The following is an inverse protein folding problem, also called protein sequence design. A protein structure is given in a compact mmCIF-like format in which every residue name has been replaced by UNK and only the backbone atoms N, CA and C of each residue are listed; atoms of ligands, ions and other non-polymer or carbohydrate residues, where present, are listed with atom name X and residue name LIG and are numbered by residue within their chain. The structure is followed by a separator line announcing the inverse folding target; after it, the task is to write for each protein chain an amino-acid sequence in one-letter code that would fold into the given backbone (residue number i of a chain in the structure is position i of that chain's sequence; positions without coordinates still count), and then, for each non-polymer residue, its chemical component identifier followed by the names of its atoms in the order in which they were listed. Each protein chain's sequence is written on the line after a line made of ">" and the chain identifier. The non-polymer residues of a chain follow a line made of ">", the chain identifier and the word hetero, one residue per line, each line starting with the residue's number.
data_IF_041670451127
#
_entry.id   IF_041670451127
#
_cell.length_a   1.000
_cell.length_b   1.000
_cell.length_c   1.000
_cell.angle_alpha   90.00
_cell.angle_beta   90.00
_cell.angle_gamma   90.00
#
_symmetry.space_group_name_H-M   'P 1'
#
loop_
_entity.id
_entity.type
_entity.pdbx_description
1 polymer ?
#
# COMPACT_ATOMS: atom_id res chain seq x y z
N UNK A 1 11.92 1.80 -10.13
CA UNK A 1 11.62 2.28 -11.40
C UNK A 1 11.27 1.78 -13.05
N UNK A 2 12.48 1.88 -13.33
CA UNK A 2 12.68 1.40 -14.33
C UNK A 2 11.74 0.82 -15.41
N UNK A 3 11.41 -0.38 -14.77
CA UNK A 3 10.57 -1.48 -15.20
C UNK A 3 8.89 -1.03 -15.60
N UNK A 4 8.62 0.02 -14.25
CA UNK A 4 7.22 0.66 -14.41
C UNK A 4 6.72 1.98 -15.33
N UNK A 5 8.48 2.87 -15.12
CA UNK A 5 8.46 3.68 -16.72
C UNK A 5 8.22 2.84 -17.63
N UNK A 6 9.06 1.74 -18.07
CA UNK A 6 9.03 0.82 -19.48
C UNK A 6 7.90 0.55 -19.96
N UNK A 7 7.31 0.39 -18.56
CA UNK A 7 5.84 -0.60 -19.20
C UNK A 7 4.77 0.87 -19.65
N UNK A 8 4.57 1.84 -18.45
CA UNK A 8 3.61 2.82 -19.12
C UNK A 8 3.83 3.14 -20.58
N UNK A 9 5.41 3.33 -20.79
CA UNK A 9 5.72 4.37 -21.90
C UNK A 9 5.75 3.16 -23.23
N UNK A 10 5.39 2.18 -23.27
CA UNK A 10 4.94 0.93 -23.85
C UNK A 10 3.63 1.04 -24.37
N UNK A 11 2.75 1.46 -23.19
CA UNK A 11 1.79 0.75 -23.20
C UNK A 11 0.83 2.16 -23.38
N UNK A 12 1.32 3.43 -23.18
CA UNK A 12 1.10 4.31 -23.83
C UNK A 12 1.54 4.31 -25.31
N UNK A 13 2.52 4.31 -25.85
CA UNK A 13 2.34 3.99 -27.10
C UNK A 13 1.75 3.01 -28.09
N UNK A 14 1.63 1.99 -27.44
CA UNK A 14 0.78 1.42 -28.06
C UNK A 14 -0.42 0.91 -28.35
N UNK A 15 -1.10 1.43 -27.04
CA UNK A 15 -2.98 1.96 -27.18
C UNK A 15 -3.30 3.13 -27.78
N UNK A 16 -1.92 4.38 -28.17
CA UNK A 16 -2.15 5.40 -27.84
C UNK A 16 -3.00 6.15 -26.62
N UNK A 17 -2.71 5.62 -25.33
CA UNK A 17 -3.32 5.67 -23.91
C UNK A 17 -3.24 7.69 -23.59
N UNK A 18 -4.05 8.14 -23.38
CA UNK A 18 -4.01 9.81 -22.60
C UNK A 18 -2.90 9.55 -21.46
N UNK A 19 -1.93 10.47 -21.64
CA UNK A 19 -0.82 10.15 -20.75
C UNK A 19 -1.20 11.28 -19.68
N UNK A 20 -2.22 11.58 -19.81
CA UNK A 20 -2.68 12.71 -18.50
C UNK A 20 -3.87 12.38 -18.25
N UNK A 21 -4.37 11.04 -18.39
CA UNK A 21 -5.69 10.42 -17.95
C UNK A 21 -5.10 8.71 -17.44
N UNK A 22 -4.60 8.15 -16.44
CA UNK A 22 -4.28 6.72 -16.24
C UNK A 22 -4.22 7.30 -14.52
N UNK A 23 -5.02 6.00 -14.11
CA UNK A 23 -5.12 5.79 -12.70
C UNK A 23 -4.37 4.43 -12.24
N UNK A 24 -3.92 4.64 -11.21
CA UNK A 24 -2.69 3.28 -10.96
C UNK A 24 -3.39 2.93 -9.69
N UNK A 25 -2.95 1.49 -9.39
CA UNK A 25 -3.43 0.48 -8.54
C UNK A 25 -3.05 -0.61 -8.08
N UNK A 26 -3.21 -1.28 -7.25
CA UNK A 26 -2.91 -2.49 -7.21
C UNK A 26 -2.68 -3.24 -5.63
N UNK A 27 -2.87 -4.59 -5.82
CA UNK A 27 -3.03 -5.81 -4.28
C UNK A 27 -1.75 -5.60 -3.83
N UNK A 28 -1.76 -5.55 -2.09
CA UNK A 28 -0.50 -5.28 -1.29
C UNK A 28 0.61 -5.02 -1.98
N UNK A 29 1.78 -5.92 -2.49
CA UNK A 29 2.76 -4.91 -2.50
C UNK A 29 2.71 -3.79 -3.93
N UNK A 30 1.72 -4.62 -4.36
CA UNK A 30 1.43 -3.95 -5.92
C UNK A 30 0.81 -2.51 -5.56
N UNK A 31 -0.09 -2.43 -4.64
CA UNK A 31 -0.35 -1.36 -4.38
C UNK A 31 0.47 -0.15 -3.56
N UNK A 32 1.10 -0.87 -2.89
CA UNK A 32 2.18 -0.26 -2.45
C UNK A 32 2.97 0.50 -3.32
N UNK A 33 3.86 -0.32 -3.85
CA UNK A 33 4.27 0.00 -5.48
C UNK A 33 3.31 1.20 -6.38
N UNK A 34 2.30 1.43 -6.30
CA UNK A 34 1.08 2.13 -7.18
C UNK A 34 1.51 3.43 -6.26
N UNK A 35 0.91 3.35 -5.01
CA UNK A 35 1.20 4.72 -3.91
C UNK A 35 2.66 5.13 -4.11
N UNK A 36 3.80 4.32 -3.87
CA UNK A 36 5.24 4.65 -4.27
C UNK A 36 5.18 5.56 -5.36
N UNK A 37 5.09 4.92 -6.48
CA UNK A 37 5.36 5.23 -7.84
C UNK A 37 4.38 7.16 -8.10
N UNK A 38 3.37 7.21 -7.47
CA UNK A 38 2.49 8.63 -7.22
C UNK A 38 3.10 9.50 -6.24
N UNK A 39 3.32 9.04 -5.24
CA UNK A 39 4.36 9.96 -4.46
C UNK A 39 5.89 10.45 -5.04
N UNK A 40 6.26 9.26 -5.94
CA UNK A 40 7.42 9.59 -6.26
C UNK A 40 7.01 10.50 -7.74
N UNK A 41 6.11 10.53 -8.34
CA UNK A 41 5.76 11.69 -9.69
C UNK A 41 5.32 12.78 -9.46
N UNK A 42 4.82 13.00 -8.17
CA UNK A 42 5.05 13.90 -7.30
C UNK A 42 6.22 15.42 -6.81
N UNK A 43 6.88 13.94 -6.19
CA UNK A 43 8.07 14.92 -5.54
C UNK A 43 8.85 15.03 -6.61
N UNK A 44 9.30 14.42 -7.54
CA UNK A 44 9.93 14.04 -8.75
C UNK A 44 9.84 14.08 -9.99
N UNK A 45 8.84 14.41 -10.73
CA UNK A 45 7.91 14.25 -12.07
C UNK A 45 9.13 13.67 -12.84
N UNK A 46 10.65 14.27 -12.93
CA UNK A 46 11.35 13.58 -14.10
C UNK A 46 11.71 12.17 -13.90
N UNK A 47 11.95 11.39 -12.82
CA UNK A 47 12.13 9.72 -12.50
C UNK A 47 10.63 9.23 -12.77
N UNK A 48 9.71 10.11 -13.49
CA UNK A 48 8.52 9.20 -14.07
C UNK A 48 7.98 8.99 -15.38
N UNK A 49 7.82 8.39 -15.74
CA UNK A 49 7.07 8.13 -16.95
C UNK A 49 5.43 8.91 -17.13
N UNK A 50 4.70 8.93 -16.28
CA UNK A 50 3.33 9.43 -15.76
C UNK A 50 3.75 10.14 -14.67
N UNK A 51 2.45 11.11 -14.93
CA UNK A 51 1.72 11.82 -13.50
C UNK A 51 0.11 11.02 -13.17
N UNK A 52 0.13 9.78 -12.38
CA UNK A 52 -1.25 9.57 -12.19
C UNK A 52 -2.38 10.13 -11.64
N UNK A 53 -3.52 10.60 -12.31
CA UNK A 53 -4.66 11.34 -11.87
C UNK A 53 -5.01 10.95 -10.43
N UNK A 54 -5.21 9.92 -10.50
CA UNK A 54 -5.53 9.40 -9.07
C UNK A 54 -4.65 8.05 -8.60
N UNK A 55 -4.80 7.09 -7.22
CA UNK A 55 -4.31 6.05 -7.36
C UNK A 55 -5.20 5.21 -5.98
N UNK A 56 -5.09 4.11 -6.33
CA UNK A 56 -5.86 3.23 -5.38
C UNK A 56 -4.70 1.91 -4.82
N UNK A 57 -5.35 1.43 -3.96
CA UNK A 57 -4.63 0.00 -3.17
C UNK A 57 -5.95 -0.64 -2.76
N UNK A 58 -5.91 -1.97 -2.68
CA UNK A 58 -6.03 -3.20 -2.25
C UNK A 58 -5.09 -4.01 -1.12
N UNK A 59 -5.63 -3.28 -0.07
CA UNK A 59 -4.99 -3.56 1.40
C UNK A 59 -3.09 -3.76 1.01
N UNK A 60 -2.60 -2.63 0.91
CA UNK A 60 -1.15 -2.44 0.59
C UNK A 60 -0.53 -2.29 2.18
N UNK A 61 0.37 -2.63 2.18
CA UNK A 61 1.33 -2.45 3.41
C UNK A 61 2.15 -1.27 3.43
N UNK A 62 2.10 -0.10 4.08
CA UNK A 62 2.22 0.90 3.80
C UNK A 62 3.50 1.65 4.67
N UNK A 63 4.08 0.88 6.05
CA UNK A 63 5.16 1.49 6.80
C UNK A 63 5.88 0.59 7.16
N UNK A 64 7.24 0.59 6.47
CA UNK A 64 8.00 -0.55 6.45
C UNK A 64 8.93 -0.70 7.89
N UNK A 65 8.69 0.35 8.39
CA UNK A 65 9.40 0.32 10.22
C UNK A 65 8.08 -0.73 10.75
N UNK A 66 7.03 -0.41 10.82
CA UNK A 66 5.57 -1.26 11.48
C UNK A 66 5.92 -2.97 10.88
N UNK A 67 6.36 -3.06 9.35
CA UNK A 67 6.58 -4.40 8.84
C UNK A 67 7.66 -5.45 9.08
N UNK A 68 8.93 -4.38 9.27
CA UNK A 68 9.77 -5.03 9.76
C UNK A 68 9.83 -5.84 11.08
N UNK A 69 8.99 -5.05 11.95
CA UNK A 69 8.83 -5.41 13.67
C UNK A 69 7.54 -6.54 13.44
N UNK A 70 6.66 -6.43 12.63
CA UNK A 70 5.71 -7.49 12.33
C UNK A 70 6.39 -8.46 11.94
N UNK A 71 7.13 -8.57 11.09
CA UNK A 71 8.43 -9.98 10.59
C UNK A 71 8.45 -10.55 11.78
N UNK A 72 9.53 -9.45 12.70
CA UNK A 72 10.24 -9.94 13.78
C UNK A 72 9.09 -10.90 14.87
N UNK A 73 8.37 -10.13 15.01
CA UNK A 73 6.86 -10.74 16.18
C UNK A 73 6.28 -11.82 15.40
N UNK A 74 6.04 -11.93 14.24
CA UNK A 74 5.64 -13.30 13.59
C UNK A 74 6.96 -14.63 13.75
N UNK A 75 7.96 -14.54 13.55
CA UNK A 75 8.77 -15.43 13.88
C UNK A 75 9.38 -15.97 15.46
N UNK A 76 9.29 -14.35 16.41
CA UNK A 76 8.77 -15.01 17.75
C UNK A 76 7.20 -15.65 18.18
N UNK A 77 6.66 -15.62 17.89
CA UNK A 77 5.19 -16.51 17.76
C UNK A 77 5.48 -17.61 17.29
N UNK A 78 6.27 -17.69 16.15
CA UNK A 78 6.51 -19.17 15.40
C UNK A 78 4.90 -19.83 15.03
N UNK A 79 3.84 -19.23 15.11
CA UNK A 79 2.44 -20.22 15.20
C UNK A 79 2.51 -20.42 13.44
N UNK A 80 2.39 -20.13 12.89
CA UNK A 80 2.50 -20.45 11.31
C UNK A 80 4.12 -20.76 10.95
N UNK A 81 4.49 -22.36 10.09
CA UNK A 81 5.37 -22.29 9.45
C UNK A 81 5.55 -21.27 8.06
N UNK A 82 4.61 -21.47 7.18
CA UNK A 82 4.45 -20.47 6.32
C UNK A 82 4.60 -19.44 6.51
N UNK A 83 3.83 -18.13 7.23
CA UNK A 83 4.51 -16.96 7.74
C UNK A 83 5.28 -16.89 8.68
N UNK A 84 6.14 -17.85 9.24
CA UNK A 84 7.94 -17.69 9.52
C UNK A 84 8.69 -17.32 8.45
N UNK A 85 8.49 -18.47 7.33
CA UNK A 85 9.80 -18.75 6.06
C UNK A 85 8.87 -17.31 5.48
N UNK A 86 8.10 -16.61 5.32
CA UNK A 86 8.11 -15.54 4.08
C UNK A 86 8.61 -14.71 5.25
N UNK A 87 8.46 -14.10 6.35
CA UNK A 87 8.77 -13.16 7.40
C UNK A 87 10.40 -13.29 7.78
N UNK A 88 11.12 -14.21 7.45
CA UNK A 88 12.70 -14.63 7.34
C UNK A 88 12.88 -13.87 6.21
N UNK A 89 12.49 -14.57 5.06
CA UNK A 89 12.66 -13.65 3.97
C UNK A 89 12.75 -12.74 3.51
N UNK A 90 11.67 -11.88 3.80
CA UNK A 90 11.40 -10.84 3.77
C UNK A 90 12.25 -9.90 5.05
N UNK A 91 12.62 -9.98 6.14
CA UNK A 91 13.93 -9.83 6.74
C UNK A 91 15.33 -9.99 6.33
N UNK A 92 15.49 -10.90 5.79
CA UNK A 92 17.01 -11.33 4.68
C UNK A 92 17.28 -10.29 3.68
N UNK A 93 15.80 -9.78 2.70
CA UNK A 93 15.77 -8.56 1.86
C UNK A 93 16.30 -6.85 2.55
N UNK A 94 15.13 -7.02 3.84
CA UNK A 94 15.20 -5.70 3.91
C UNK A 94 17.11 -5.52 4.90
N UNK A 95 17.22 -6.57 5.21
CA UNK A 95 18.92 -6.24 5.88
C UNK A 95 19.82 -6.19 4.68
N UNK A 96 19.24 -6.70 3.49
CA UNK A 96 20.60 -6.67 2.33
C UNK A 96 20.17 -5.08 1.84
N UNK A 97 18.85 -4.74 1.62
CA UNK A 97 18.70 -4.02 0.77
C UNK A 97 18.59 -2.41 1.57
N UNK A 98 18.37 -2.45 2.60
CA UNK A 98 18.35 -1.34 3.66
C UNK A 98 19.30 -1.17 4.47
N UNK A 99 20.08 -1.94 4.72
CA UNK A 99 21.39 -1.78 5.25
C UNK A 99 21.34 -2.34 7.14
N UNK A 100 20.30 -2.60 7.17
CA UNK A 100 20.06 -3.00 8.90
C UNK A 100 18.77 -2.84 9.31
N UNK A 101 18.39 -2.70 10.74
CA UNK A 101 16.95 -2.82 11.04
C UNK A 101 16.57 -1.28 11.28
N UNK A 102 15.24 -1.27 11.59
CA UNK A 102 14.98 0.36 11.65
C UNK A 102 15.37 1.09 12.60
N UNK A 103 16.19 0.69 13.60
CA UNK A 103 16.32 1.30 14.61
C UNK A 103 17.90 1.94 14.64
N UNK A 104 18.64 1.14 13.37
CA UNK A 104 20.26 1.42 12.86
C UNK A 104 19.85 2.13 11.51
N UNK A 105 19.39 2.28 10.68
CA UNK A 105 19.26 2.92 9.58
C UNK A 105 17.77 3.97 9.32
N UNK A 106 17.11 4.34 10.47
CA UNK A 106 15.23 4.77 10.27
C UNK A 106 15.25 5.54 9.28
N UNK A 107 15.98 6.27 8.41
CA UNK A 107 15.60 7.12 7.88
C UNK A 107 15.85 6.57 6.51
N UNK A 108 16.52 5.05 6.21
CA UNK A 108 15.58 4.31 4.85
C UNK A 108 14.59 4.04 5.24
N UNK A 109 14.07 3.40 6.29
CA UNK A 109 12.93 3.12 6.62
C UNK A 109 11.42 3.93 5.67
N UNK A 110 11.77 5.23 6.70
CA UNK A 110 11.36 6.78 6.44
C UNK A 110 11.22 6.90 4.76
N UNK A 111 12.11 6.64 3.89
CA UNK A 111 12.29 6.93 2.86
C UNK A 111 11.68 6.23 1.87
N UNK A 112 11.77 4.95 2.23
CA UNK A 112 10.96 4.15 1.52
C UNK A 112 9.81 3.67 1.49
N UNK A 113 9.16 4.08 2.52
CA UNK A 113 7.80 4.07 3.43
C UNK A 113 6.45 5.19 3.08
N UNK A 114 5.46 4.65 2.23
CA UNK A 114 4.83 5.35 1.75
C UNK A 114 3.86 6.58 2.84
N UNK A 115 3.81 5.82 4.05
CA UNK A 115 3.52 6.50 5.07
C UNK A 115 4.10 6.24 6.33
N UNK A 116 4.71 6.94 7.24
CA UNK A 116 5.12 6.82 8.52
C UNK A 116 4.88 7.49 10.25
N UNK A 117 4.03 7.48 10.89
CA UNK A 117 3.61 7.65 11.98
C UNK A 117 3.97 8.77 12.50
N UNK A 118 5.21 8.33 13.00
CA UNK A 118 6.42 9.23 13.39
C UNK A 118 6.82 10.37 13.01
N UNK A 119 6.69 10.95 11.68
CA UNK A 119 7.03 11.90 10.47
C UNK A 119 5.89 12.56 10.25
N UNK A 120 6.26 14.34 10.52
CA UNK A 120 5.60 15.26 10.01
C UNK A 120 5.06 14.86 8.75
N UNK A 121 3.84 15.30 9.08
CA UNK A 121 2.96 15.26 7.73
C UNK A 121 2.78 13.69 7.40
N UNK A 122 2.93 12.52 8.01
CA UNK A 122 2.82 11.66 7.32
C UNK A 122 4.07 10.95 6.70
N UNK A 123 5.37 11.65 6.70
CA UNK A 123 6.36 10.96 5.33
C UNK A 123 6.06 11.50 3.89
N UNK A 124 6.03 10.31 3.12
CA UNK A 124 6.09 10.31 1.89
C UNK A 124 4.38 11.03 1.37
N UNK A 125 3.42 10.70 2.62
CA UNK A 125 2.35 10.98 2.32
C UNK A 125 1.88 12.26 2.24
N UNK A 126 2.94 13.19 2.77
CA UNK A 126 2.64 14.58 1.76
C UNK A 126 2.51 14.94 0.32
N UNK A 127 3.10 13.76 -0.25
CA UNK A 127 2.89 14.21 -1.98
C UNK A 127 1.79 13.90 -2.44
N UNK A 128 0.73 13.29 -1.71
CA UNK A 128 -0.35 12.48 -2.12
C UNK A 128 -1.84 13.72 -1.55
N UNK A 129 -1.58 15.10 -1.29
CA UNK A 129 -2.25 15.94 -0.63
C UNK A 129 -3.60 15.88 -1.55
N UNK A 130 -2.95 16.86 -3.01
CA UNK A 130 -3.78 16.89 -4.18
C UNK A 130 -4.00 15.69 -4.98
N UNK A 131 -4.14 14.54 -4.51
CA UNK A 131 -4.18 13.31 -5.08
C UNK A 131 -5.72 12.67 -4.71
N UNK A 132 -6.26 12.17 -5.66
CA UNK A 132 -7.53 11.39 -4.97
C UNK A 132 -6.90 10.03 -4.58
N UNK A 133 -7.03 9.32 -3.30
CA UNK A 133 -6.83 8.19 -3.55
C UNK A 133 -7.25 7.25 -2.65
N UNK A 134 -8.11 6.08 -3.09
CA UNK A 134 -8.65 4.79 -2.27
C UNK A 134 -7.60 4.17 -2.07
N UNK A 135 -8.13 3.40 -0.37
CA UNK A 135 -7.52 2.14 -0.15
C UNK A 135 -8.91 1.42 0.70
N UNK A 136 -8.84 0.20 -0.03
CA UNK A 136 -9.58 -1.26 0.68
C UNK A 136 -8.86 -1.93 1.63
N UNK A 137 -9.72 -1.97 2.45
CA UNK A 137 -9.07 -2.94 4.01
C UNK A 137 -9.84 -3.91 4.47
N UNK A 138 -10.23 -4.75 4.59
CA UNK A 138 -10.67 -5.77 5.47
C UNK A 138 -10.22 -6.04 7.31
N UNK A 139 -10.33 -4.64 7.97
CA UNK A 139 -9.91 -4.88 9.18
C UNK A 139 -10.59 -6.15 10.24
N UNK A 140 -10.74 -7.02 9.72
CA UNK A 140 -11.43 -7.94 11.13
C UNK A 140 -10.42 -8.55 11.95
N UNK A 141 -10.40 -7.68 13.04
CA UNK A 141 -9.86 -8.05 14.02
C UNK A 141 -9.87 -9.37 14.70
N UNK A 142 -11.46 -10.32 14.79
CA UNK A 142 -11.67 -10.97 15.23
C UNK A 142 -11.12 -12.16 14.40
N UNK A 143 -11.27 -11.90 13.07
CA UNK A 143 -10.62 -13.30 11.88
C UNK A 143 -8.38 -13.19 12.33
N UNK A 144 -8.26 -11.50 12.33
CA UNK A 144 -6.74 -11.54 12.81
C UNK A 144 -6.54 -12.92 14.41
N UNK A 145 -7.17 -12.14 15.40
CA UNK A 145 -6.78 -13.03 16.41
C UNK A 145 -6.95 -14.76 16.60
N UNK A 146 -7.75 -15.30 15.83
CA UNK A 146 -8.02 -16.54 15.81
C UNK A 146 -7.21 -17.43 14.98
N UNK A 147 -7.19 -16.38 13.28
CA UNK A 147 -6.36 -17.20 12.19
C UNK A 147 -5.00 -17.34 12.67
N UNK A 148 -4.44 -15.80 13.39
CA UNK A 148 -3.08 -15.54 12.86
C UNK A 148 -2.33 -15.33 14.59
N UNK A 149 -2.90 -14.66 15.76
CA UNK A 149 -2.61 -14.37 16.94
C UNK A 149 -2.18 -13.29 16.43
N UNK A 150 -2.54 -12.22 15.76
CA UNK A 150 -1.76 -11.06 15.70
C UNK A 150 -3.15 -10.05 15.80
N UNK A 151 -2.64 -8.62 16.38
CA UNK A 151 -4.05 -7.35 16.69
C UNK A 151 -3.72 -6.16 16.01
N UNK A 152 -4.20 -5.56 16.65
CA UNK A 152 -4.11 -3.97 15.24
C UNK A 152 -2.46 -3.21 14.76
N UNK A 153 -1.91 -4.00 15.37
CA UNK A 153 -0.28 -3.69 15.26
C UNK A 153 -0.14 -4.39 14.43
N UNK A 154 0.05 -5.67 13.72
CA UNK A 154 0.31 -6.24 12.72
C UNK A 154 -0.80 -6.01 12.01
N UNK A 155 -1.43 -5.30 11.45
CA UNK A 155 -2.59 -5.24 10.42
C UNK A 155 -2.34 -3.93 9.50
N UNK A 156 -2.46 -3.76 8.40
CA UNK A 156 -2.18 -2.87 7.59
C UNK A 156 -2.77 -1.75 7.58
N UNK A 157 -4.44 -2.25 8.19
CA UNK A 157 -5.39 -1.08 8.34
C UNK A 157 -4.55 -0.20 9.40
N UNK A 158 -3.96 -0.42 9.91
CA UNK A 158 -3.25 0.59 11.24
C UNK A 158 -2.79 1.26 10.37
N UNK A 159 -1.54 1.43 9.24
CA UNK A 159 -0.86 2.12 8.64
C UNK A 159 -1.79 3.17 7.29
N UNK A 160 -2.98 2.10 6.80
CA UNK A 160 -3.62 2.94 6.16
C UNK A 160 -4.14 3.68 6.53
N UNK A 161 -5.33 3.41 7.37
CA UNK A 161 -6.70 4.47 8.57
C UNK A 161 -5.62 5.75 9.12
N UNK A 162 -4.78 5.58 9.61
CA UNK A 162 -3.78 6.60 10.13
C UNK A 162 -2.67 7.81 8.85
N UNK A 163 -3.03 7.04 7.94
CA UNK A 163 -1.98 8.14 6.21
C UNK A 163 -3.50 8.73 5.88
N UNK A 164 -5.36 7.97 5.82
CA UNK A 164 -6.02 8.23 5.10
C UNK A 164 -6.33 9.78 6.11
N UNK A 165 -6.33 9.54 6.96
CA UNK A 165 -6.40 10.60 8.00
C UNK A 165 -5.20 11.46 8.47
N UNK A 166 -4.53 11.56 7.89
CA UNK A 166 -3.29 12.50 8.10
C UNK A 166 -3.60 13.36 6.66
N UNK A 167 -3.94 12.37 5.40
CA UNK A 167 -4.24 13.37 4.23
C UNK A 167 -5.30 14.27 4.46
N UNK A 168 -6.43 13.70 5.11
CA UNK A 168 -7.63 14.54 5.00
C UNK A 168 -7.51 15.52 6.25
N UNK A 169 -6.55 15.43 7.12
CA UNK A 169 -5.98 16.64 7.91
C UNK A 169 -5.47 17.60 7.04
N UNK A 170 -4.72 16.75 6.16
CA UNK A 170 -3.81 17.84 5.31
C UNK A 170 -4.25 18.71 3.60
N UNK A 171 -6.10 18.20 4.30
CA UNK A 171 -7.04 19.09 3.07
C UNK A 171 -7.36 17.97 2.02
N UNK A 172 -6.77 16.89 1.86
CA UNK A 172 -7.32 15.87 0.54
C UNK A 172 -8.66 15.57 1.10
N UNK A 173 -10.18 16.11 0.48
CA UNK A 173 -11.20 15.13 0.80
C UNK A 173 -11.62 14.60 -0.30
N UNK A 174 -10.63 14.11 -0.92
CA UNK A 174 -10.93 13.19 -1.94
C UNK A 174 -9.49 11.84 -1.33
N UNK A 175 -9.12 11.32 -0.38
CA UNK A 175 -8.40 10.76 0.83
C UNK A 175 -9.59 9.57 0.92
N UNK A 176 -10.30 8.57 0.84
CA UNK A 176 -10.96 7.24 0.67
C UNK A 176 -10.34 6.19 1.55
N UNK A 177 -11.10 5.86 2.63
CA UNK A 177 -10.77 4.56 3.37
C UNK A 177 -12.05 3.63 3.08
N UNK A 178 -12.01 2.58 2.80
CA UNK A 178 -13.03 1.76 2.25
C UNK A 178 -12.94 0.41 3.29
N UNK A 179 -13.68 0.55 4.25
CA UNK A 179 -13.88 -0.29 5.51
C UNK A 179 -14.98 -1.71 4.59
N UNK A 180 -14.04 -3.15 4.03
CA UNK A 180 -14.04 -3.55 3.34
C UNK A 180 -14.79 -4.76 4.35
N UNK A 181 -15.10 -4.73 5.91
CA UNK A 181 -15.47 -5.54 6.60
C UNK A 181 -15.87 -6.93 6.14
N UNK A 182 -15.60 -8.16 6.41
CA UNK A 182 -16.11 -9.70 6.03
C UNK A 182 -16.18 -10.07 4.50
N UNK A 183 -15.34 -8.85 3.74
CA UNK A 183 -15.35 -9.18 2.64
C UNK A 183 -14.56 -9.43 1.63
N UNK A 184 -13.30 -10.54 2.65
CA UNK A 184 -12.30 -11.16 1.89
C UNK A 184 -12.28 -12.90 1.85
N UNK A 185 -12.28 -12.68 0.67
CA UNK A 185 -12.07 -14.14 0.01
C UNK A 185 -11.31 -14.38 -1.23
N UNK A 186 -11.00 -16.08 -0.57
CA UNK A 186 -10.15 -16.20 -1.92
C UNK A 186 -10.76 -17.05 -2.98
N UNK A 187 -10.31 -17.11 -4.20
CA UNK A 187 -11.15 -17.56 -5.11
C UNK A 187 -11.60 -19.24 -5.38
N UNK A 188 -11.60 -19.69 -4.24
CA UNK A 188 -11.87 -20.97 -3.72
C UNK A 188 -12.54 -20.96 -2.79
N UNK A 189 -13.40 -19.91 -2.30
CA UNK A 189 -14.08 -19.35 -1.14
C UNK A 189 -13.65 -19.59 0.33
N UNK A 190 -12.47 -19.76 0.05
CA UNK A 190 -12.16 -19.56 1.90
C UNK A 190 -11.78 -17.81 2.65
N UNK A 191 -12.50 -17.98 2.95
CA UNK A 191 -12.37 -16.54 4.37
C UNK A 191 -10.80 -15.95 4.46
N UNK A 192 -10.11 -15.07 3.84
CA UNK A 192 -9.25 -14.31 4.06
C UNK A 192 -9.02 -13.09 3.86
N UNK A 193 -8.92 -11.75 5.02
CA UNK A 193 -8.81 -10.44 4.99
C UNK A 193 -8.42 -10.14 4.01
N UNK A 194 -6.71 -10.06 3.77
CA UNK A 194 -5.87 -10.28 2.75
C UNK A 194 -6.19 -10.36 1.51
N UNK A 195 -6.75 -10.31 0.30
CA UNK A 195 -7.65 -11.09 -0.82
C UNK A 195 -8.11 -9.37 -1.76
N UNK A 196 -8.39 -10.41 -2.96
CA UNK A 196 -8.80 -9.50 -3.94
C UNK A 196 -10.17 -9.15 -3.87
N UNK A 197 -11.32 -10.12 -3.50
CA UNK A 197 -12.46 -9.81 -3.38
C UNK A 197 -12.94 -8.29 -2.25
N UNK A 198 -11.70 -8.13 -1.40
CA UNK A 198 -12.57 -6.44 -0.65
C UNK A 198 -12.58 -5.40 -1.64
N UNK A 199 -12.05 -5.34 -3.09
CA UNK A 199 -12.58 -4.25 -3.80
C UNK A 199 -13.65 -4.73 -4.76
N UNK A 200 -14.52 -4.35 -4.31
CA UNK A 200 -15.87 -4.56 -5.50
C UNK A 200 -15.62 -4.00 -6.81
N UNK A 201 -15.47 -4.83 -7.88
CA UNK A 201 -15.17 -4.61 -8.95
C UNK A 201 -15.96 -3.64 -9.78
N UNK A 202 -17.42 -3.23 -9.50
CA UNK A 202 -17.87 -2.75 -10.42
C UNK A 202 -18.33 -0.90 -9.82
N UNK A 203 -17.78 -0.86 -7.83
CA UNK A 203 -17.93 0.41 -7.23
C UNK A 203 -16.15 1.15 -7.93
N UNK A 204 -15.09 0.07 -7.75
CA UNK A 204 -13.93 0.01 -8.25
C UNK A 204 -14.14 0.71 -9.36
N UNK A 205 -14.11 0.11 -10.58
CA UNK A 205 -14.43 0.46 -11.96
C UNK A 205 -15.03 2.25 -12.17
N UNK A 206 -16.36 2.03 -11.30
CA UNK A 206 -16.66 3.41 -11.01
C UNK A 206 -16.36 4.59 -11.06
N UNK A 207 -15.27 4.25 -9.55
CA UNK A 207 -14.49 5.50 -9.19
C UNK A 207 -13.29 5.68 -9.90
N UNK A 208 -12.69 4.46 -10.52
CA UNK A 208 -11.16 5.04 -11.53
C UNK A 208 -11.74 5.89 -12.82
N UNK A 209 -12.93 5.78 -13.44
CA UNK A 209 -13.89 5.98 -14.62
C UNK A 209 -14.06 8.00 -14.04
N UNK A 210 -14.57 7.98 -12.96
CA UNK A 210 -14.97 9.78 -12.73
C UNK A 210 -13.72 9.99 -12.11
N UNK A 211 -12.23 9.73 -11.88
CA UNK A 211 -11.37 10.24 -11.71
C UNK A 211 -10.52 10.65 -12.89
N UNK A 212 -11.37 9.99 -14.41
CA UNK A 212 -10.46 10.39 -15.68
C UNK A 212 -11.03 11.09 -16.32
N UNK A 213 -12.59 11.72 -16.15
CA UNK A 213 -13.02 12.70 -16.05
C UNK A 213 -12.72 13.98 -15.91
#
# INVERSE_FOLDING_TARGET
>A
MTFLNTTFEKAISEYQAPKDKIVVGGFSLGGMNAIRYVEISRENPDLTAIEPTAVYGIDPPLDWTRIYYTFQRTKDLNFSEVAVNEATDYLSKLDEQFGGSPDKVPNIYIKHSMYSKAVKNGGNARFLIDVPIRIYSDPDIDWHLRERQTDYYDMNALDQTAMINELRILGNENAEFINALGKGYRLNGTRHPHSWSIAEPHELMKWIINKLT
#
